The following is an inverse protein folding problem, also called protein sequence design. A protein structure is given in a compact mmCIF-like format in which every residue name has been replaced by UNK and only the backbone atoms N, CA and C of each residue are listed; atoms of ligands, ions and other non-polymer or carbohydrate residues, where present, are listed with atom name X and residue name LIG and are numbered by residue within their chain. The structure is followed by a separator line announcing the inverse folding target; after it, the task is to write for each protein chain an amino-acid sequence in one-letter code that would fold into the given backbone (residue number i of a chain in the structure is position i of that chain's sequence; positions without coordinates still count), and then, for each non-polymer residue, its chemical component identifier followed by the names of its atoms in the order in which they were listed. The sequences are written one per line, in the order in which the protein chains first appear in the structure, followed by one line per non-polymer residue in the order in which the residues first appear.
data_IF_294329230974
#
_entry.id   IF_294329230974
#
_cell.length_a   1.000
_cell.length_b   1.000
_cell.length_c   1.000
_cell.angle_alpha   90.00
_cell.angle_beta   90.00
_cell.angle_gamma   90.00
#
_symmetry.space_group_name_H-M   'P 1'
#
loop_
_entity.id
_entity.type
_entity.pdbx_description
1 polymer ?
#
# COMPACT_ATOMS: atom_id res chain seq x y z
N UNK A 1 27.88 4.43 0.43
CA UNK A 1 26.69 4.46 0.35
C UNK A 1 25.84 5.24 1.59
N UNK A 2 25.02 6.22 1.42
CA UNK A 2 24.25 7.09 2.35
C UNK A 2 23.43 6.04 2.21
N UNK A 3 22.74 5.74 3.80
CA UNK A 3 21.41 5.56 4.62
C UNK A 3 21.06 6.35 4.60
N UNK A 4 19.73 6.57 3.93
CA UNK A 4 18.64 7.62 4.21
C UNK A 4 17.56 7.11 5.46
N UNK A 5 17.53 7.13 6.89
CA UNK A 5 16.67 7.04 7.66
C UNK A 5 15.15 6.76 7.58
N UNK A 6 14.34 7.56 6.85
CA UNK A 6 13.09 7.49 6.11
C UNK A 6 13.02 6.06 5.47
N UNK A 7 13.80 5.45 4.27
CA UNK A 7 13.87 4.34 3.57
C UNK A 7 14.09 2.92 4.71
N UNK A 8 14.55 3.57 5.39
CA UNK A 8 14.83 2.18 6.60
C UNK A 8 13.53 2.18 7.64
N UNK A 9 13.42 3.15 7.74
CA UNK A 9 11.93 2.89 8.82
C UNK A 9 11.12 2.07 7.99
N UNK A 10 10.78 2.73 6.54
CA UNK A 10 9.39 2.26 5.83
C UNK A 10 10.02 0.50 5.27
N UNK A 11 11.35 0.24 5.62
CA UNK A 11 11.28 -1.02 5.27
C UNK A 11 11.08 -1.92 6.86
N UNK A 12 11.62 -0.98 7.36
CA UNK A 12 11.53 -2.27 8.80
C UNK A 12 10.14 -2.19 8.67
N UNK A 13 9.19 -1.45 8.81
CA UNK A 13 7.50 -1.51 8.99
C UNK A 13 6.95 -2.76 7.77
N UNK A 14 7.59 -2.69 6.33
CA UNK A 14 7.39 -3.74 5.35
C UNK A 14 7.71 -4.99 6.04
N UNK A 15 9.14 -4.84 6.58
CA UNK A 15 9.50 -6.35 6.97
C UNK A 15 8.50 -7.07 8.22
N UNK A 16 8.46 -5.72 9.03
CA UNK A 16 7.49 -6.11 10.00
C UNK A 16 5.93 -6.82 9.40
N UNK A 17 5.36 -6.04 8.48
CA UNK A 17 4.15 -6.56 8.19
C UNK A 17 4.31 -7.75 7.41
N UNK A 18 5.06 -8.47 6.40
CA UNK A 18 5.30 -9.15 5.59
C UNK A 18 5.41 -10.58 6.14
N UNK A 19 6.12 -10.29 7.34
CA UNK A 19 6.56 -11.84 8.71
C UNK A 19 5.23 -11.94 9.19
N UNK A 20 3.96 -11.06 9.29
CA UNK A 20 2.50 -11.66 10.00
C UNK A 20 2.16 -12.65 9.25
N UNK A 21 2.66 -12.53 7.51
CA UNK A 21 1.75 -13.15 6.65
C UNK A 21 2.91 -14.96 6.50
N UNK A 22 4.06 -14.83 6.66
CA UNK A 22 5.06 -15.62 6.67
C UNK A 22 5.60 -15.33 5.05
N UNK A 23 5.75 -13.77 4.62
CA UNK A 23 5.79 -13.26 3.29
C UNK A 23 4.94 -14.05 2.36
N UNK A 24 3.97 -14.37 2.80
CA UNK A 24 2.55 -14.96 1.58
C UNK A 24 2.40 -13.93 0.56
N UNK A 25 2.83 -13.50 -0.13
CA UNK A 25 1.99 -11.86 -1.07
C UNK A 25 0.66 -12.19 -1.19
N UNK A 26 0.16 -13.20 -1.45
CA UNK A 26 -1.25 -13.43 -1.64
C UNK A 26 -2.25 -12.70 -0.30
N UNK A 27 -1.54 -13.59 0.71
CA UNK A 27 -2.35 -13.32 1.79
C UNK A 27 -2.20 -11.66 2.55
N UNK A 28 -0.71 -11.19 2.17
CA UNK A 28 -0.74 -9.80 1.91
C UNK A 28 -1.77 -8.60 1.50
N UNK A 29 -1.38 -9.37 -0.01
CA UNK A 29 -3.01 -8.34 -0.92
C UNK A 29 -3.69 -8.29 -0.38
N UNK A 30 -4.41 -9.28 0.39
CA UNK A 30 -6.08 -9.94 0.53
C UNK A 30 -6.14 -9.01 1.45
N UNK A 31 -5.03 -8.60 2.67
CA UNK A 31 -5.35 -7.52 3.96
C UNK A 31 -5.30 -6.39 3.28
N UNK A 32 -4.78 -6.29 2.19
CA UNK A 32 -4.40 -4.77 1.80
C UNK A 32 -5.45 -4.53 1.42
N UNK A 33 -6.38 -5.31 0.68
CA UNK A 33 -8.21 -5.09 -0.47
C UNK A 33 -8.77 -4.93 1.08
N UNK A 34 -8.52 -5.77 2.19
CA UNK A 34 -9.60 -5.62 3.39
C UNK A 34 -9.54 -4.39 4.13
N UNK A 35 -8.16 -3.80 4.10
CA UNK A 35 -8.67 -2.36 4.85
C UNK A 35 -8.82 -1.34 3.88
N UNK A 36 -8.60 -1.52 2.64
CA UNK A 36 -9.21 -0.08 1.67
C UNK A 36 -10.26 -0.19 1.36
N UNK A 37 -11.41 -1.65 1.29
CA UNK A 37 -12.99 -1.68 1.51
C UNK A 37 -13.37 -1.55 3.25
N UNK A 38 -12.20 -1.10 4.36
CA UNK A 38 -13.11 -0.80 5.22
C UNK A 38 -12.75 0.75 5.66
N UNK A 39 -12.08 1.47 4.60
CA UNK A 39 -11.55 2.68 4.96
C UNK A 39 -12.90 3.55 4.09
N UNK A 40 -13.19 4.55 4.44
CA UNK A 40 -14.31 5.56 4.47
C UNK A 40 -13.53 6.68 3.25
N UNK A 41 -12.41 5.85 2.48
CA UNK A 41 -11.49 6.62 1.87
C UNK A 41 -12.21 6.87 -0.03
N UNK A 42 -12.23 7.58 -0.62
CA UNK A 42 -13.20 7.70 -2.27
C UNK A 42 -11.75 7.38 -2.80
N UNK A 43 -12.09 6.41 -3.42
CA UNK A 43 -11.18 5.57 -4.42
C UNK A 43 -10.94 6.30 -5.76
N UNK A 44 -10.14 6.90 -6.30
CA UNK A 44 -10.19 7.43 -7.80
C UNK A 44 -9.51 6.16 -8.77
N UNK A 45 -10.42 6.42 -9.65
CA UNK A 45 -9.65 5.79 -10.77
C UNK A 45 -9.37 6.68 -11.85
N UNK A 46 -7.55 6.37 -12.16
CA UNK A 46 -7.23 7.29 -13.24
C UNK A 46 -8.13 7.14 -14.36
N UNK A 47 -8.66 6.41 -15.14
CA UNK A 47 -10.05 6.76 -16.15
C UNK A 47 -10.84 7.78 -15.65
N UNK A 48 -11.51 7.73 -14.39
CA UNK A 48 -12.35 8.58 -13.79
C UNK A 48 -11.60 10.05 -13.37
N UNK A 49 -10.44 10.18 -13.17
CA UNK A 49 -9.87 11.24 -13.64
C UNK A 49 -9.68 12.06 -14.34
N UNK A 50 -9.65 11.62 -16.06
CA UNK A 50 -9.40 11.80 -16.90
C UNK A 50 -10.74 12.34 -18.20
N UNK A 51 -11.62 11.41 -17.03
CA UNK A 51 -13.02 12.06 -17.53
C UNK A 51 -13.55 13.18 -16.87
N UNK A 52 -12.78 13.59 -15.83
CA UNK A 52 -13.01 14.65 -15.15
C UNK A 52 -12.57 15.98 -15.54
N UNK A 53 -11.38 16.15 -16.50
CA UNK A 53 -10.84 16.83 -16.89
C UNK A 53 -9.87 17.31 -15.96
N UNK A 54 -9.26 16.29 -15.27
CA UNK A 54 -7.88 16.78 -14.54
C UNK A 54 -6.67 15.45 -15.36
N UNK A 55 -6.42 15.65 -17.07
CA UNK A 55 -5.82 14.99 -17.85
C UNK A 55 -5.01 16.04 -18.18
#
# INVERSE_FOLDING_TARGET
MWKDPIVEEIRQTREAHSRQFNYDLKAIYKDLKEQEKKSKRQFASYTQLLKNGFG
#
